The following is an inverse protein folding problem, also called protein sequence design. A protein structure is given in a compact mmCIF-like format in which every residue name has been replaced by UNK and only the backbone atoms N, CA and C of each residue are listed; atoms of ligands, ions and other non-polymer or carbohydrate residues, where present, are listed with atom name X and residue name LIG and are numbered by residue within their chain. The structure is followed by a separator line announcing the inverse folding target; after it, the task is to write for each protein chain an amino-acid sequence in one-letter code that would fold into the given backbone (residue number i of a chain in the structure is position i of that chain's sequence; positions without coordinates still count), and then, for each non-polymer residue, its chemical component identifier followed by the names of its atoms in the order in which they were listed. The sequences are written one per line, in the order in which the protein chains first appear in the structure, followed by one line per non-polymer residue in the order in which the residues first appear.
data_IF_096081788303
#
_entry.id   IF_096081788303
#
_cell.length_a   1.000
_cell.length_b   1.000
_cell.length_c   1.000
_cell.angle_alpha   90.00
_cell.angle_beta   90.00
_cell.angle_gamma   90.00
#
_symmetry.space_group_name_H-M   'P 1'
#
loop_
_entity.id
_entity.type
_entity.pdbx_description
1 polymer ?
#
# COMPACT_ATOMS: atom_id res chain seq x y z
N UNK A 1 22.75 22.71 11.93
CA UNK A 1 20.97 22.73 11.66
C UNK A 1 21.13 21.65 10.82
N UNK A 2 20.43 20.75 11.57
CA UNK A 2 19.96 19.38 10.94
C UNK A 2 18.64 19.49 9.92
N UNK A 3 18.77 19.83 8.88
CA UNK A 3 17.92 19.65 7.19
C UNK A 3 16.87 18.39 7.67
N UNK A 4 16.06 18.49 8.63
CA UNK A 4 14.92 17.46 8.65
C UNK A 4 14.18 17.53 7.05
N UNK A 5 14.76 16.43 6.24
CA UNK A 5 14.09 15.99 5.30
C UNK A 5 13.07 16.12 5.24
N UNK A 6 12.06 17.02 4.77
CA UNK A 6 10.63 16.54 4.85
C UNK A 6 10.08 16.07 3.09
N UNK A 7 10.61 14.63 2.84
CA UNK A 7 10.48 14.24 1.88
C UNK A 7 8.61 13.93 2.29
N UNK A 8 7.97 14.91 1.04
CA UNK A 8 6.43 15.05 1.26
C UNK A 8 5.74 13.71 0.54
N UNK A 9 5.96 12.81 1.01
CA UNK A 9 5.66 10.98 0.73
C UNK A 9 4.43 11.23 -0.04
N UNK A 10 4.36 11.78 -0.66
CA UNK A 10 2.96 11.40 -2.11
C UNK A 10 3.29 10.45 -2.96
N UNK A 11 3.57 9.47 -2.14
CA UNK A 11 4.06 7.99 -2.57
C UNK A 11 2.45 7.61 -3.49
N UNK A 12 2.74 8.13 -4.94
CA UNK A 12 0.96 7.19 -5.40
C UNK A 12 1.53 5.56 -5.48
N UNK A 13 1.05 5.14 -5.26
CA UNK A 13 0.54 3.69 -5.52
C UNK A 13 -0.26 3.50 -6.52
N UNK A 14 -0.08 3.02 -7.92
CA UNK A 14 -1.34 2.94 -9.01
C UNK A 14 -1.33 1.26 -9.23
N UNK A 15 -2.49 1.15 -9.10
CA UNK A 15 -2.74 -0.76 -8.86
C UNK A 15 -3.00 -0.65 -10.67
N UNK A 16 -2.97 -2.06 -11.38
CA UNK A 16 -4.02 -2.45 -12.32
C UNK A 16 -5.10 -2.48 -12.52
N UNK A 17 -6.24 -2.73 -13.10
CA UNK A 17 -7.72 -2.67 -13.51
C UNK A 17 -8.21 -4.30 -12.25
N UNK A 18 -6.96 -5.37 -12.63
CA UNK A 18 -6.98 -6.13 -12.18
C UNK A 18 -7.28 -6.13 -10.65
N UNK A 19 -5.60 -5.78 -10.37
CA UNK A 19 -6.05 -5.27 -9.00
C UNK A 19 -6.47 -4.59 -8.18
N UNK A 20 -7.14 -3.90 -9.27
CA UNK A 20 -8.33 -3.12 -8.38
C UNK A 20 -9.43 -3.65 -7.89
N UNK A 21 -10.46 -4.58 -9.21
CA UNK A 21 -11.50 -5.18 -8.96
C UNK A 21 -10.83 -6.33 -7.71
N UNK A 22 -9.59 -7.11 -7.48
CA UNK A 22 -9.34 -7.67 -6.36
C UNK A 22 -9.16 -7.53 -5.32
N UNK A 23 -9.19 -5.64 -4.86
CA UNK A 23 -9.12 -4.83 -3.71
C UNK A 23 -10.25 -4.95 -3.66
N UNK A 24 -11.51 -4.66 -4.66
CA UNK A 24 -13.14 -4.20 -4.15
C UNK A 24 -13.54 -5.46 -3.86
N UNK A 25 -13.31 -6.78 -4.21
CA UNK A 25 -13.00 -8.21 -4.02
C UNK A 25 -13.39 -8.04 -2.40
N UNK A 26 -11.80 -7.92 -1.98
CA UNK A 26 -11.60 -8.31 -0.96
C UNK A 26 -12.41 -7.35 0.05
N UNK A 27 -12.43 -5.86 -0.17
CA UNK A 27 -13.45 -4.97 0.74
C UNK A 27 -14.56 -5.78 1.11
N UNK A 28 -15.56 -5.87 0.15
CA UNK A 28 -16.96 -6.28 -0.23
C UNK A 28 -16.74 -7.65 0.75
N UNK A 29 -15.95 -8.65 0.95
CA UNK A 29 -16.10 -9.92 1.50
C UNK A 29 -15.72 -8.78 2.66
N UNK A 30 -14.46 -8.90 3.40
CA UNK A 30 -14.17 -7.89 4.53
C UNK A 30 -15.61 -7.50 5.14
N UNK A 31 -16.50 -6.50 4.59
CA UNK A 31 -17.73 -5.65 5.01
C UNK A 31 -18.97 -7.09 5.07
N UNK A 32 -19.17 -7.98 4.24
CA UNK A 32 -20.13 -9.00 4.32
C UNK A 32 -20.04 -9.69 5.94
N UNK A 33 -18.44 -9.94 6.44
CA UNK A 33 -18.85 -10.64 7.73
C UNK A 33 -18.40 -9.00 8.77
N UNK A 34 -18.80 -7.88 8.56
CA UNK A 34 -19.31 -7.11 9.81
C UNK A 34 -17.83 -6.13 10.00
N UNK A 35 -16.71 -6.97 9.00
CA UNK A 35 -15.77 -5.94 8.73
C UNK A 35 -15.69 -4.47 8.66
N UNK A 36 -14.71 -3.38 8.80
CA UNK A 36 -14.28 -2.47 8.19
C UNK A 36 -12.86 -2.43 7.41
N UNK A 37 -13.00 -2.55 6.33
CA UNK A 37 -12.39 -2.16 5.43
C UNK A 37 -11.80 -0.89 4.85
N UNK A 38 -10.80 -0.42 4.44
CA UNK A 38 -10.24 0.52 3.37
C UNK A 38 -9.39 0.21 2.60
N UNK A 39 -9.59 1.06 1.32
CA UNK A 39 -8.63 0.62 0.35
C UNK A 39 -7.09 1.29 0.95
N UNK A 40 -7.06 1.90 2.21
CA UNK A 40 -6.01 2.49 2.55
C UNK A 40 -4.86 1.42 3.27
N UNK A 41 -5.25 0.22 3.67
CA UNK A 41 -5.16 -0.79 4.07
C UNK A 41 -4.36 -1.49 3.24
N UNK A 42 -4.68 -1.91 2.22
CA UNK A 42 -4.32 -2.17 0.97
C UNK A 42 -2.79 -1.58 0.32
N UNK A 43 -3.16 -0.23 0.05
CA UNK A 43 -2.20 0.67 -0.35
C UNK A 43 -1.29 0.47 0.40
N UNK A 44 -1.42 0.52 2.11
CA UNK A 44 0.01 0.50 2.97
C UNK A 44 0.76 -0.90 3.03
N UNK A 45 0.20 -1.75 3.10
CA UNK A 45 0.79 -3.07 2.82
C UNK A 45 2.17 -2.97 1.27
N UNK A 46 0.78 -3.08 0.26
CA UNK A 46 1.95 -2.88 -0.97
C UNK A 46 3.00 -1.96 -0.80
N UNK A 47 2.78 -0.58 -0.30
CA UNK A 47 3.79 0.28 0.22
C UNK A 47 4.68 -0.09 1.00
N UNK A 48 4.52 -1.18 1.93
CA UNK A 48 5.79 -1.60 3.09
C UNK A 48 6.66 -2.87 2.37
N UNK A 49 5.98 -3.89 1.40
CA UNK A 49 6.46 -4.99 0.39
C UNK A 49 6.82 -4.23 -0.40
N UNK A 50 6.75 -3.04 -1.40
CA UNK A 50 8.14 -2.44 -2.09
C UNK A 50 9.03 -1.84 -1.30
N UNK A 51 9.23 -1.14 -0.27
CA UNK A 51 9.89 -0.80 0.57
C UNK A 51 10.43 -1.62 1.22
N UNK A 52 10.49 -3.13 1.60
CA UNK A 52 11.36 -4.23 1.74
C UNK A 52 12.04 -4.87 0.75
N UNK A 53 11.67 -4.92 -0.53
CA UNK A 53 12.14 -5.19 -1.73
C UNK A 53 12.84 -4.05 -1.95
N UNK A 54 12.98 -3.05 -1.98
CA UNK A 54 14.11 -1.91 -2.35
C UNK A 54 15.12 -2.10 -1.52
N UNK A 55 14.71 -2.53 -0.05
CA UNK A 55 16.25 -2.48 0.68
C UNK A 55 16.69 -4.30 0.73
N UNK A 56 16.00 -5.07 0.39
CA UNK A 56 16.77 -6.70 0.03
C UNK A 56 17.49 -6.07 -1.41
N UNK A 57 17.08 -5.22 -2.26
CA UNK A 57 17.82 -4.95 -3.53
C UNK A 57 18.66 -4.36 -3.92
N UNK A 58 19.49 -3.73 -2.21
CA UNK A 58 20.25 -2.83 -2.03
C UNK A 58 21.51 -3.78 -0.82
N UNK A 59 21.32 -4.68 -0.35
CA UNK A 59 21.99 -5.42 0.51
C UNK A 59 22.14 -6.93 -0.33
N UNK A 60 22.60 -7.12 -1.83
CA UNK A 60 23.45 -7.59 -2.54
C UNK A 60 24.29 -6.67 -3.76
#
# INVERSE_FOLDING_TARGET
MEQQYQMARKQRVSFTEQEADQINEALEIIESFGGKASPNKFIRQATIARAIEINKAKDE
#
